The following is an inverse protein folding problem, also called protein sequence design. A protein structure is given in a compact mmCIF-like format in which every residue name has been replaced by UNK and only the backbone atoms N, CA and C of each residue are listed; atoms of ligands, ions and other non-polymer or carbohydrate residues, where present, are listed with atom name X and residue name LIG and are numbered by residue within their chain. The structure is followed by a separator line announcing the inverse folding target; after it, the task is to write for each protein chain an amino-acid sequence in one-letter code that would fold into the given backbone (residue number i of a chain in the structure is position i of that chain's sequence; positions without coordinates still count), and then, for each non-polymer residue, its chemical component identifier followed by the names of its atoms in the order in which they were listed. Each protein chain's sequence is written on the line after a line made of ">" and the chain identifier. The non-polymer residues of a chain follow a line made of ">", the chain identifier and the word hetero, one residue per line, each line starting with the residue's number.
data_IF_501755573512
#
_entry.id   IF_501755573512
#
_cell.length_a   1.000
_cell.length_b   1.000
_cell.length_c   1.000
_cell.angle_alpha   90.00
_cell.angle_beta   90.00
_cell.angle_gamma   90.00
#
_symmetry.space_group_name_H-M   'P 1'
#
loop_
_entity.id
_entity.type
_entity.pdbx_description
1 polymer ?
#
# COMPACT_ATOMS: atom_id res chain seq x y z
N UNK A 1 9.31 -23.03 7.50
CA UNK A 1 7.69 -23.02 7.26
C UNK A 1 7.14 -23.31 7.96
N UNK A 2 6.03 -22.57 8.27
CA UNK A 2 5.16 -23.21 10.03
C UNK A 2 4.28 -22.98 9.05
N UNK A 3 2.34 -23.47 8.50
CA UNK A 3 1.71 -23.23 8.54
C UNK A 3 0.43 -23.13 10.02
N UNK A 4 -0.61 -21.75 9.78
CA UNK A 4 -0.88 -21.52 10.89
C UNK A 4 -2.56 -20.89 10.08
N UNK A 5 -3.36 -21.84 11.19
CA UNK A 5 -4.52 -21.77 10.61
C UNK A 5 -4.98 -21.88 9.18
N UNK A 6 -4.22 -22.97 8.37
CA UNK A 6 -4.63 -23.56 7.16
C UNK A 6 -5.00 -24.72 7.49
N UNK A 7 -6.41 -24.74 7.17
CA UNK A 7 -7.05 -26.31 7.56
C UNK A 7 -7.45 -26.48 5.88
N UNK A 8 -7.36 -27.83 5.77
CA UNK A 8 -8.17 -28.24 4.24
C UNK A 8 -9.36 -28.26 4.14
N UNK A 9 -10.20 -27.82 3.44
CA UNK A 9 -11.49 -27.24 3.06
C UNK A 9 -12.44 -26.92 3.64
N UNK A 10 -11.48 -25.88 4.81
CA UNK A 10 -12.16 -24.59 5.39
C UNK A 10 -11.57 -23.57 5.36
N UNK A 11 -10.02 -23.71 5.10
CA UNK A 11 -9.01 -22.07 5.44
C UNK A 11 -8.62 -21.87 3.43
N UNK A 12 -7.89 -23.18 3.51
CA UNK A 12 -7.35 -23.64 2.45
C UNK A 12 -8.23 -24.49 1.50
N UNK A 13 -7.90 -24.57 0.08
CA UNK A 13 -8.22 -25.56 -1.13
C UNK A 13 -7.05 -25.85 -2.08
N UNK A 14 -6.61 -27.39 -2.05
CA UNK A 14 -6.05 -27.97 -3.06
C UNK A 14 -6.30 -27.75 -4.33
N UNK A 15 -5.57 -27.14 -5.05
CA UNK A 15 -5.79 -27.31 -6.37
C UNK A 15 -4.95 -28.06 -7.45
N UNK A 16 -4.87 -28.64 -7.99
CA UNK A 16 -3.41 -29.24 -8.68
C UNK A 16 -3.82 -29.31 -10.23
N UNK A 17 -3.04 -28.31 -10.86
CA UNK A 17 -2.69 -28.03 -12.49
C UNK A 17 -2.71 -29.21 -13.19
N UNK A 18 -3.85 -29.49 -14.03
CA UNK A 18 -4.08 -31.08 -14.36
C UNK A 18 -2.63 -30.62 -15.82
N UNK A 19 -2.28 -29.62 -16.43
CA UNK A 19 -0.94 -29.76 -17.16
C UNK A 19 0.29 -29.95 -16.73
N UNK A 20 0.46 -29.41 -15.39
CA UNK A 20 1.39 -28.95 -14.75
C UNK A 20 2.00 -30.30 -14.24
N UNK A 21 0.82 -30.88 -13.61
CA UNK A 21 0.29 -32.09 -12.13
C UNK A 21 0.93 -30.97 -10.73
N UNK A 22 1.60 -30.19 -10.84
CA UNK A 22 1.85 -29.23 -9.55
C UNK A 22 0.69 -29.00 -8.52
N UNK A 23 0.69 -29.54 -7.47
CA UNK A 23 -0.41 -28.86 -6.38
C UNK A 23 -0.39 -27.58 -5.84
N UNK A 24 -1.17 -26.75 -6.13
CA UNK A 24 -1.15 -25.33 -5.42
C UNK A 24 -1.73 -25.23 -4.18
N UNK A 25 -2.08 -24.48 -3.27
CA UNK A 25 -2.80 -24.28 -1.74
C UNK A 25 -3.16 -22.85 -2.32
N UNK A 26 -4.72 -22.93 -2.48
CA UNK A 26 -5.49 -21.32 -2.36
C UNK A 26 -6.39 -21.33 -1.85
N UNK A 27 -5.97 -20.11 -0.55
CA UNK A 27 -6.33 -19.69 0.64
C UNK A 27 -7.81 -19.28 -0.34
N UNK A 28 -9.17 -19.75 0.99
CA UNK A 28 -10.31 -19.67 0.94
C UNK A 28 -10.92 -18.13 1.20
N UNK A 29 -11.67 -17.80 0.25
CA UNK A 29 -12.44 -16.67 1.07
C UNK A 29 -12.95 -16.83 2.61
N UNK A 30 -13.40 -15.88 3.78
CA UNK A 30 -13.85 -16.10 4.85
C UNK A 30 -15.21 -15.96 4.74
N UNK A 31 -15.99 -15.56 3.63
CA UNK A 31 -17.51 -15.79 3.00
C UNK A 31 -17.89 -16.91 3.28
N UNK A 32 -16.83 -17.94 2.39
CA UNK A 32 -16.89 -19.25 1.83
C UNK A 32 -16.63 -19.86 2.99
N UNK A 33 -16.21 -20.15 4.45
CA UNK A 33 -16.00 -21.01 5.25
C UNK A 33 -17.46 -20.84 5.81
N UNK A 34 -17.12 -22.40 6.76
CA UNK A 34 -18.28 -22.45 7.05
C UNK A 34 -18.36 -21.67 8.40
N UNK A 35 -19.23 -21.93 9.80
CA UNK A 35 -19.51 -20.96 10.62
C UNK A 35 -18.26 -21.17 11.41
N UNK A 36 -17.28 -22.18 11.77
CA UNK A 36 -15.99 -22.38 12.40
C UNK A 36 -15.08 -21.74 11.43
N UNK A 37 -14.92 -21.39 10.34
CA UNK A 37 -13.69 -21.30 9.84
C UNK A 37 -13.69 -19.46 9.66
N UNK A 38 -14.38 -18.97 9.89
CA UNK A 38 -14.74 -17.47 10.48
C UNK A 38 -13.83 -16.70 11.00
N UNK A 39 -13.57 -17.58 12.04
CA UNK A 39 -12.21 -16.77 12.76
C UNK A 39 -10.99 -16.72 12.95
N UNK A 40 -10.54 -18.08 12.14
CA UNK A 40 -9.41 -18.47 11.53
C UNK A 40 -8.56 -17.36 10.67
N UNK A 41 -7.33 -17.10 11.10
CA UNK A 41 -6.41 -16.22 10.06
C UNK A 41 -5.50 -17.19 9.46
N UNK A 42 -5.32 -17.54 8.40
CA UNK A 42 -4.29 -17.97 7.55
C UNK A 42 -3.05 -17.61 7.36
N UNK A 43 -1.94 -17.85 7.85
CA UNK A 43 -0.40 -17.31 8.07
C UNK A 43 0.28 -18.44 7.89
N UNK A 44 1.43 -17.50 6.97
CA UNK A 44 2.58 -18.41 7.32
C UNK A 44 4.08 -17.66 8.05
N UNK A 45 4.52 -18.53 8.85
CA UNK A 45 5.45 -18.32 10.03
C UNK A 45 7.11 -18.65 10.11
N UNK A 46 7.84 -18.08 9.93
CA UNK A 46 9.13 -18.69 9.24
C UNK A 46 9.81 -18.64 10.38
N UNK A 47 10.17 -19.88 10.83
CA UNK A 47 10.72 -20.90 11.89
C UNK A 47 12.28 -21.04 12.00
N UNK A 48 13.02 -21.17 13.06
CA UNK A 48 14.49 -21.90 12.98
C UNK A 48 14.13 -23.39 12.96
N UNK A 49 15.45 -24.44 12.83
CA UNK A 49 15.08 -26.10 12.50
C UNK A 49 15.03 -26.46 13.79
N UNK A 50 14.92 -25.62 15.33
CA UNK A 50 14.53 -25.58 16.74
C UNK A 50 12.82 -25.73 16.68
N UNK A 51 11.73 -24.60 15.83
CA UNK A 51 10.10 -24.35 15.96
C UNK A 51 10.16 -23.33 16.25
N UNK A 52 11.28 -22.43 16.82
CA UNK A 52 10.71 -20.87 16.98
C UNK A 52 10.99 -19.70 16.07
N UNK A 53 10.48 -19.19 16.49
CA UNK A 53 10.12 -18.04 15.51
C UNK A 53 11.13 -17.07 15.03
N UNK A 54 11.49 -17.13 13.92
CA UNK A 54 12.42 -15.77 13.27
C UNK A 54 11.90 -14.61 13.53
N UNK A 55 13.30 -13.78 13.86
CA UNK A 55 12.55 -12.46 13.89
C UNK A 55 12.60 -11.84 12.67
N UNK A 56 11.97 -10.26 12.01
CA UNK A 56 12.76 -9.66 10.96
C UNK A 56 13.77 -8.89 11.26
N UNK A 57 14.76 -8.93 10.32
CA UNK A 57 16.36 -8.01 10.59
C UNK A 57 16.26 -6.97 11.40
N UNK A 58 16.59 -6.48 12.30
CA UNK A 58 16.71 -5.36 12.84
C UNK A 58 16.04 -4.97 13.51
N UNK A 59 14.69 -5.81 13.83
CA UNK A 59 13.39 -5.41 14.59
C UNK A 59 12.94 -7.28 15.59
N UNK A 60 12.17 -6.70 16.50
CA UNK A 60 11.88 -8.04 17.37
C UNK A 60 10.55 -8.25 16.96
N UNK A 61 10.08 -7.98 15.53
CA UNK A 61 8.63 -8.32 15.63
C UNK A 61 8.84 -10.03 14.75
N UNK A 62 8.20 -11.11 14.70
CA UNK A 62 8.17 -12.15 14.42
C UNK A 62 7.80 -12.55 13.14
N UNK A 63 8.74 -13.75 12.18
CA UNK A 63 8.14 -13.28 10.61
C UNK A 63 7.01 -13.99 10.55
N UNK A 64 6.02 -13.16 10.74
CA UNK A 64 4.58 -14.11 10.43
C UNK A 64 4.01 -13.00 9.43
N UNK A 65 3.74 -14.02 8.18
CA UNK A 65 2.93 -13.28 7.19
C UNK A 65 1.47 -13.62 6.97
N UNK A 66 0.89 -13.07 6.96
CA UNK A 66 -0.87 -13.12 6.81
C UNK A 66 -1.06 -12.97 5.38
N UNK A 67 -1.86 -14.27 5.02
CA UNK A 67 -2.36 -14.41 3.38
C UNK A 67 -3.80 -13.78 3.24
N UNK A 68 -3.74 -13.25 2.34
CA UNK A 68 -4.85 -12.55 1.88
C UNK A 68 -5.67 -13.89 1.23
N UNK A 69 -6.49 -13.50 0.34
CA UNK A 69 -7.82 -14.23 0.34
C UNK A 69 -7.39 -14.74 -1.21
N UNK A 70 -7.33 -15.67 -2.18
CA UNK A 70 -6.95 -16.21 -2.92
C UNK A 70 -5.20 -16.27 -3.48
N UNK A 71 -4.49 -16.10 -2.29
CA UNK A 71 -3.24 -16.18 -1.81
C UNK A 71 -2.77 -17.55 -2.37
N UNK A 72 -1.99 -17.99 -3.53
CA UNK A 72 -1.23 -19.07 -3.58
C UNK A 72 -0.25 -19.67 -3.28
N UNK A 73 -0.19 -20.38 -2.73
CA UNK A 73 1.36 -20.92 -1.88
C UNK A 73 2.15 -22.25 -2.77
N UNK A 74 2.63 -22.29 -2.90
CA UNK A 74 3.53 -23.20 -4.06
C UNK A 74 4.46 -24.21 -2.92
N UNK A 75 4.55 -23.89 -1.38
CA UNK A 75 5.13 -24.54 -0.34
C UNK A 75 4.15 -25.70 0.53
N UNK A 76 4.60 -26.38 0.98
CA UNK A 76 4.10 -27.06 1.38
C UNK A 76 4.74 -27.29 3.05
N UNK A 77 3.68 -27.71 4.51
CA UNK A 77 3.96 -26.96 5.37
C UNK A 77 5.34 -27.40 5.86
N UNK A 78 6.42 -26.84 6.63
CA UNK A 78 7.35 -28.16 7.45
C UNK A 78 8.34 -27.45 5.84
N UNK A 79 8.54 -26.52 4.68
CA UNK A 79 9.22 -26.81 3.60
C UNK A 79 10.52 -25.82 4.49
N UNK A 80 11.50 -26.20 4.29
CA UNK A 80 13.31 -25.31 3.90
C UNK A 80 12.89 -24.23 3.25
N UNK A 81 12.94 -22.91 3.75
CA UNK A 81 12.87 -21.79 2.28
C UNK A 81 14.51 -20.95 2.62
N UNK A 82 14.63 -20.17 1.56
CA UNK A 82 16.05 -19.56 1.81
C UNK A 82 15.66 -18.26 1.38
N UNK A 83 16.80 -16.97 1.09
CA UNK A 83 16.76 -15.93 1.49
C UNK A 83 16.57 -15.69 -0.16
N UNK A 84 14.92 -14.99 -0.46
CA UNK A 84 14.21 -15.02 -1.89
C UNK A 84 13.51 -15.63 -2.28
N UNK A 85 13.40 -16.68 -1.43
CA UNK A 85 12.16 -17.82 -2.16
C UNK A 85 11.03 -17.21 -2.08
N UNK A 86 9.94 -17.66 -2.74
CA UNK A 86 8.60 -17.38 -3.38
C UNK A 86 8.00 -17.93 -1.92
N UNK A 87 7.22 -17.31 -0.90
CA UNK A 87 6.43 -17.92 0.24
C UNK A 87 5.23 -18.37 -0.67
N UNK A 88 4.15 -17.30 -1.16
CA UNK A 88 3.23 -16.95 -1.64
C UNK A 88 3.08 -15.82 -2.78
N UNK A 89 2.48 -16.30 -3.71
CA UNK A 89 1.89 -15.41 -4.43
C UNK A 89 0.17 -14.92 -4.42
N UNK A 90 -0.14 -13.48 -4.51
CA UNK A 90 -0.76 -13.34 -4.28
C UNK A 90 -1.51 -12.41 -5.70
N UNK A 91 -2.51 -13.10 -6.20
CA UNK A 91 -3.19 -12.63 -8.11
C UNK A 91 -3.69 -11.74 -7.37
N UNK A 92 -3.05 -10.62 -8.05
CA UNK A 92 -3.84 -9.30 -8.32
C UNK A 92 -4.77 -9.50 -9.15
N UNK A 93 -6.01 -9.61 -8.55
CA UNK A 93 -7.33 -9.68 -8.77
C UNK A 93 -7.17 -7.98 -9.92
N UNK A 94 -6.65 -7.72 -11.36
CA UNK A 94 -7.27 -6.68 -11.79
C UNK A 94 -8.45 -6.47 -11.90
N UNK A 95 -8.99 -5.99 -11.41
CA UNK A 95 -10.62 -5.30 -11.54
C UNK A 95 -10.61 -4.56 -12.66
N UNK A 96 -10.36 -5.17 -13.65
CA UNK A 96 -10.44 -5.16 -15.09
C UNK A 96 -12.35 -4.28 -15.47
N UNK A 97 -13.17 -4.16 -14.40
CA UNK A 97 -14.44 -4.00 -14.46
C UNK A 97 -14.78 -2.78 -13.69
N UNK A 98 -13.97 -2.27 -13.20
CA UNK A 98 -13.64 -1.17 -12.13
C UNK A 98 -14.20 0.21 -13.23
N UNK A 99 -13.47 0.62 -14.26
CA UNK A 99 -13.46 1.91 -14.80
C UNK A 99 -13.97 1.68 -16.69
N UNK A 100 -15.37 1.37 -16.68
CA UNK A 100 -15.95 2.00 -17.95
C UNK A 100 -15.86 3.58 -18.12
N UNK A 101 -15.17 4.73 -17.49
CA UNK A 101 -14.32 6.09 -17.31
C UNK A 101 -13.33 5.57 -18.07
N UNK A 102 -12.46 4.73 -18.43
CA UNK A 102 -11.04 4.29 -18.74
C UNK A 102 -10.74 5.14 -19.92
N UNK A 103 -9.70 5.56 -20.25
CA UNK A 103 -9.22 5.95 -21.48
C UNK A 103 -8.98 7.33 -21.14
N UNK A 104 -9.13 8.47 -22.49
CA UNK A 104 -8.41 9.98 -21.96
C UNK A 104 -9.24 10.64 -20.69
N UNK A 105 -10.55 10.68 -20.26
CA UNK A 105 -10.72 11.04 -19.11
C UNK A 105 -10.26 10.98 -17.64
N UNK A 106 -9.50 9.49 -17.75
CA UNK A 106 -9.07 9.51 -16.75
C UNK A 106 -7.41 9.57 -16.40
N UNK A 107 -7.01 9.54 -17.64
CA UNK A 107 -5.73 10.51 -18.41
C UNK A 107 -5.87 11.89 -17.41
N UNK A 108 -6.43 12.62 -18.56
CA UNK A 108 -7.25 14.12 -17.50
C UNK A 108 -7.38 14.28 -16.14
N UNK A 109 -7.72 13.67 -15.58
CA UNK A 109 -7.78 13.03 -13.91
C UNK A 109 -6.61 13.23 -13.03
N UNK A 110 -5.82 12.38 -14.01
CA UNK A 110 -4.53 12.33 -13.07
C UNK A 110 -3.31 13.00 -13.00
N UNK A 111 -3.59 13.91 -14.93
CA UNK A 111 -2.78 15.39 -14.64
C UNK A 111 -3.54 16.32 -14.36
N UNK A 112 -4.83 16.43 -13.64
CA UNK A 112 -5.58 17.72 -12.71
C UNK A 112 -4.96 16.94 -10.81
N UNK A 113 -4.46 15.58 -11.15
CA UNK A 113 -4.28 15.44 -10.06
C UNK A 113 -6.05 15.09 -8.70
N UNK A 114 -7.07 15.32 -9.65
CA UNK A 114 -8.25 14.88 -9.05
C UNK A 114 -8.21 13.80 -7.66
N UNK A 115 -9.11 14.47 -6.84
CA UNK A 115 -9.08 13.73 -5.34
C UNK A 115 -10.91 12.31 -5.72
N UNK A 116 -10.20 11.40 -5.64
CA UNK A 116 -11.32 10.04 -5.90
C UNK A 116 -11.96 10.45 -4.54
N UNK A 117 -13.65 10.25 -5.08
CA UNK A 117 -14.67 10.62 -4.18
C UNK A 117 -14.39 9.20 -2.95
N UNK A 118 -13.93 8.49 -3.31
CA UNK A 118 -13.72 7.49 -1.90
C UNK A 118 -12.27 6.84 -2.04
N UNK A 119 -10.98 7.48 -1.79
CA UNK A 119 -10.07 7.22 -1.88
C UNK A 119 -9.45 5.93 -0.91
N UNK A 120 -8.83 5.42 -1.45
CA UNK A 120 -7.79 4.06 -0.68
C UNK A 120 -7.17 4.54 0.79
N UNK A 121 -7.27 4.06 2.14
CA UNK A 121 -6.94 4.76 3.23
C UNK A 121 -5.48 4.15 3.35
N UNK A 122 -4.46 4.96 3.35
CA UNK A 122 -3.17 4.63 3.79
C UNK A 122 -2.82 4.58 5.04
N UNK A 123 -1.64 3.53 5.55
CA UNK A 123 -1.26 3.68 6.66
C UNK A 123 0.06 5.32 6.57
N UNK A 124 -0.72 6.07 7.63
CA UNK A 124 -0.55 7.44 8.11
C UNK A 124 1.83 7.30 8.74
N UNK A 125 1.51 5.87 9.59
CA UNK A 125 2.34 5.66 10.38
C UNK A 125 3.03 4.27 10.36
N UNK A 126 3.91 3.85 10.29
CA UNK A 126 4.41 2.55 10.24
C UNK A 126 4.17 1.51 11.73
N UNK A 127 3.33 0.57 11.48
CA UNK A 127 3.12 0.53 13.03
C UNK A 127 2.74 -1.34 13.34
N UNK A 128 1.93 -1.55 14.50
CA UNK A 128 0.99 -2.51 14.73
C UNK A 128 -0.67 -2.25 14.29
N UNK A 129 -1.25 -2.94 13.86
CA UNK A 129 -2.58 -2.50 13.83
C UNK A 129 -3.47 -3.49 14.73
N UNK A 130 -4.00 -2.63 15.32
CA UNK A 130 -5.49 -3.39 16.08
C UNK A 130 -6.77 -2.76 15.37
N UNK A 131 -7.96 -3.58 15.82
CA UNK A 131 -9.28 -3.04 15.70
C UNK A 131 -10.00 -2.52 17.08
N UNK A 132 -10.39 -1.34 16.99
CA UNK A 132 -10.74 -0.69 18.33
C UNK A 132 -12.72 -1.05 17.81
N UNK A 133 -13.28 -0.53 18.89
CA UNK A 133 -14.74 -0.67 19.24
C UNK A 133 -15.54 0.25 18.08
N UNK A 134 -16.56 -0.86 17.08
CA UNK A 134 -17.26 0.15 15.99
C UNK A 134 -18.18 1.65 16.86
N UNK A 135 -17.92 2.29 15.67
CA UNK A 135 -18.85 3.41 16.34
C UNK A 135 -19.42 3.47 14.41
N UNK A 136 -20.80 4.00 15.05
CA UNK A 136 -22.27 4.83 13.79
C UNK A 136 -22.11 3.56 12.77
N UNK A 137 -21.80 2.50 12.48
CA UNK A 137 -21.60 1.71 11.24
C UNK A 137 -19.93 1.88 10.76
N UNK A 138 -19.12 2.29 11.38
CA UNK A 138 -17.72 2.52 10.69
C UNK A 138 -16.36 1.52 11.79
N UNK A 139 -15.69 1.04 11.13
CA UNK A 139 -14.93 -0.03 12.12
C UNK A 139 -13.69 0.73 12.04
N UNK A 140 -13.51 1.01 13.82
CA UNK A 140 -12.39 1.99 13.76
C UNK A 140 -11.42 1.03 13.35
N UNK A 141 -9.91 1.41 13.19
CA UNK A 141 -8.63 0.74 12.88
C UNK A 141 -7.50 1.85 13.50
N UNK A 142 -6.91 1.16 14.03
CA UNK A 142 -5.84 1.72 14.80
C UNK A 142 -4.39 1.07 14.57
N UNK A 143 -3.08 2.31 14.47
CA UNK A 143 -2.43 1.86 14.24
C UNK A 143 -1.38 2.28 15.25
N UNK A 144 -0.41 1.28 15.47
CA UNK A 144 0.14 1.83 16.87
C UNK A 144 1.62 1.89 16.56
N UNK A 145 2.30 3.11 16.28
CA UNK A 145 3.72 3.03 16.13
C UNK A 145 4.79 2.20 17.20
N UNK A 146 5.98 2.43 16.68
CA UNK A 146 7.07 2.06 17.66
C UNK A 146 7.16 2.87 18.88
N UNK A 147 6.96 4.08 18.44
CA UNK A 147 7.23 5.75 19.82
C UNK A 147 5.65 5.55 20.40
N UNK A 148 5.28 4.85 20.60
CA UNK A 148 3.36 5.06 21.36
C UNK A 148 2.67 5.67 20.37
N UNK A 149 3.36 6.45 19.48
CA UNK A 149 2.63 7.35 18.76
C UNK A 149 0.96 6.35 17.80
N UNK A 150 -0.03 6.78 18.23
CA UNK A 150 -1.24 6.06 17.48
C UNK A 150 -1.95 6.96 16.59
N UNK A 151 -2.52 6.04 15.64
CA UNK A 151 -3.28 6.63 14.45
C UNK A 151 -4.54 6.08 14.02
N UNK A 152 -5.53 6.75 14.00
CA UNK A 152 -6.91 6.34 14.02
C UNK A 152 -7.49 6.60 12.96
N UNK A 153 -8.07 5.36 12.29
CA UNK A 153 -9.21 5.57 10.64
C UNK A 153 -10.53 4.86 11.10
N UNK A 154 -11.22 5.71 10.90
CA UNK A 154 -12.59 5.21 10.50
C UNK A 154 -12.88 4.74 9.21
N UNK A 155 -12.79 3.34 9.12
CA UNK A 155 -13.26 2.68 7.85
C UNK A 155 -14.81 2.15 7.75
N UNK A 156 -15.77 2.93 6.56
CA UNK A 156 -17.26 2.29 6.15
C UNK A 156 -17.35 0.84 6.60
N UNK A 157 -18.30 0.35 7.13
CA UNK A 157 -18.69 -1.14 7.35
C UNK A 157 -18.19 -2.34 5.98
N UNK A 158 -18.89 -1.17 4.48
CA UNK A 158 -19.08 -1.91 3.63
C UNK A 158 -17.90 -1.93 2.42
N UNK A 159 -16.53 -1.19 2.69
CA UNK A 159 -15.44 -1.06 2.48
C UNK A 159 -14.31 -2.10 2.63
N UNK A 160 -14.06 -3.08 1.95
CA UNK A 160 -12.98 -4.11 2.20
C UNK A 160 -11.92 -3.56 2.90
N UNK A 161 -11.29 -4.04 3.74
CA UNK A 161 -9.66 -3.61 5.12
C UNK A 161 -9.09 -5.45 4.19
N UNK A 162 -7.94 -4.90 3.64
CA UNK A 162 -7.07 -5.65 3.15
C UNK A 162 -5.63 -6.20 3.99
N UNK A 163 -5.85 -5.12 5.55
CA UNK A 163 -5.06 -5.63 6.89
C UNK A 163 -5.68 -6.83 8.24
N UNK A 164 -4.93 -7.47 9.05
CA UNK A 164 -5.12 -8.17 10.06
C UNK A 164 -4.89 -7.37 11.09
N UNK A 165 -5.85 -7.72 12.21
CA UNK A 165 -5.18 -7.45 13.29
C UNK A 165 -3.79 -8.45 14.17
N UNK A 166 -2.86 -6.98 14.70
CA UNK A 166 -1.87 -7.51 15.05
C UNK A 166 -0.56 -7.65 14.08
N UNK A 167 -1.09 -7.26 12.50
CA UNK A 167 -0.33 -6.98 11.40
C UNK A 167 0.36 -5.86 11.48
N UNK A 168 1.63 -6.21 11.32
CA UNK A 168 2.80 -4.88 11.22
C UNK A 168 2.84 -4.17 9.64
N UNK A 169 1.94 -3.34 9.60
CA UNK A 169 2.34 -2.31 8.51
C UNK A 169 3.42 -1.24 8.22
N UNK A 170 3.39 -0.72 7.00
CA UNK A 170 4.66 0.42 6.57
C UNK A 170 3.69 1.50 6.05
N UNK A 171 4.44 2.61 6.52
CA UNK A 171 3.94 4.30 6.15
C UNK A 171 3.59 4.17 4.43
N UNK A 172 2.65 4.65 4.05
CA UNK A 172 1.98 4.10 3.21
C UNK A 172 1.92 3.05 2.57
N UNK A 173 0.95 2.27 3.18
CA UNK A 173 0.64 0.93 2.63
C UNK A 173 -0.47 1.28 2.70
N UNK A 174 -1.80 0.06 1.89
CA UNK A 174 -2.99 0.00 1.69
C UNK A 174 -3.94 -0.61 2.96
N UNK A 175 -4.33 0.60 3.59
CA UNK A 175 -5.32 -0.31 4.53
C UNK A 175 -6.54 -0.85 4.39
N UNK A 176 -7.43 -0.07 3.59
CA UNK A 176 -8.70 0.01 2.51
C UNK A 176 -8.51 0.36 1.41
N UNK A 177 -8.85 -0.55 0.82
CA UNK A 177 -8.94 -0.72 -0.82
C UNK A 177 -9.74 0.64 -0.76
N UNK A 178 -9.56 1.10 -2.05
CA UNK A 178 -9.91 1.77 -3.34
C UNK A 178 -8.86 2.61 -4.05
N UNK A 179 -9.06 3.29 -4.97
CA UNK A 179 -8.55 4.16 -5.74
C UNK A 179 -7.66 5.13 -4.74
N UNK A 180 -6.03 4.69 -5.30
CA UNK A 180 -5.13 6.12 -4.83
C UNK A 180 -5.07 7.44 -4.62
N UNK A 181 -5.11 8.24 -3.99
CA UNK A 181 -5.00 9.50 -4.00
C UNK A 181 -3.90 10.13 -4.36
N UNK A 182 -3.15 10.73 -5.46
CA UNK A 182 -2.22 11.20 -6.01
C UNK A 182 -1.74 12.22 -4.82
N UNK A 183 -2.54 12.91 -4.00
CA UNK A 183 -1.37 14.03 -2.85
C UNK A 183 -1.42 13.15 -1.20
N UNK A 184 -2.01 11.47 -1.57
CA UNK A 184 -1.38 11.19 -0.28
C UNK A 184 -0.76 10.15 -0.34
N UNK A 185 -0.05 9.78 -1.62
CA UNK A 185 1.14 9.24 -2.08
C UNK A 185 2.20 10.27 -1.65
N UNK A 186 1.99 11.06 -2.34
CA UNK A 186 2.81 12.33 -2.41
C UNK A 186 3.31 12.95 -1.02
N UNK A 187 2.25 12.81 0.04
CA UNK A 187 2.75 13.27 1.03
C UNK A 187 3.32 12.13 2.41
N UNK A 188 3.14 10.73 1.92
CA UNK A 188 3.50 9.46 2.71
C UNK A 188 4.66 8.56 1.76
N UNK A 189 4.83 8.79 0.81
CA UNK A 189 5.62 7.75 -0.21
C UNK A 189 6.76 8.77 -0.61
N UNK A 190 6.23 10.36 -1.05
CA UNK A 190 7.17 11.33 -1.79
C UNK A 190 7.02 11.36 -2.90
N UNK A 191 8.24 12.16 -3.95
CA UNK A 191 7.97 12.42 -5.22
C UNK A 191 8.09 10.87 -6.14
N UNK A 192 8.95 10.17 -6.23
CA UNK A 192 9.44 9.36 -6.78
C UNK A 192 8.45 8.18 -6.75
N UNK A 193 8.00 7.41 -5.75
CA UNK A 193 6.27 7.27 -5.36
C UNK A 193 5.25 7.64 -6.58
N UNK A 194 4.73 8.93 -5.95
CA UNK A 194 4.09 9.43 -7.00
C UNK A 194 4.39 9.51 -8.57
N UNK A 195 5.43 9.64 -8.83
CA UNK A 195 5.88 9.78 -10.15
C UNK A 195 5.61 8.16 -11.40
N UNK A 196 6.15 7.32 -10.44
CA UNK A 196 5.79 5.88 -10.95
C UNK A 196 3.88 5.86 -10.83
N UNK A 197 3.72 5.99 -10.16
CA UNK A 197 2.30 5.96 -9.66
C UNK A 197 1.46 6.58 -11.07
N UNK A 198 1.86 7.56 -11.18
CA UNK A 198 1.20 8.49 -12.81
C UNK A 198 1.31 7.79 -14.04
N UNK A 199 2.88 7.64 -13.74
CA UNK A 199 3.59 7.04 -15.30
C UNK A 199 2.35 5.70 -15.67
N UNK A 200 2.88 4.79 -14.36
CA UNK A 200 1.81 3.47 -14.58
C UNK A 200 0.76 3.68 -14.92
N UNK A 201 -0.06 4.57 -14.40
CA UNK A 201 -1.83 4.23 -14.69
C UNK A 201 -2.35 4.86 -16.07
N UNK A 202 -0.88 5.88 -16.51
CA UNK A 202 -1.36 6.74 -17.59
C UNK A 202 -0.99 5.51 -18.35
N UNK A 203 0.19 4.87 -18.69
CA UNK A 203 0.34 3.90 -19.45
C UNK A 203 -0.31 2.71 -19.52
N UNK A 204 -0.70 2.49 -18.51
CA UNK A 204 -1.53 1.22 -18.60
C UNK A 204 -3.23 1.68 -19.16
N UNK A 205 -3.22 2.95 -19.26
CA UNK A 205 -4.57 3.63 -20.15
C UNK A 205 -4.18 3.46 -21.63
N UNK A 206 -3.25 4.00 -22.13
CA UNK A 206 -2.41 4.00 -23.59
C UNK A 206 -2.01 2.60 -24.12
N UNK A 207 -1.56 1.48 -23.09
CA UNK A 207 -1.26 0.12 -23.78
C UNK A 207 -2.88 -0.78 -23.73
N UNK A 208 -4.09 -0.24 -23.37
CA UNK A 208 -5.30 -0.56 -23.34
C UNK A 208 -6.00 0.14 -24.85
N UNK A 209 -5.40 0.60 -24.84
CA UNK A 209 -5.67 1.41 -26.48
C UNK A 209 -5.21 0.94 -27.67
N UNK A 210 -4.03 0.02 -27.37
CA UNK A 210 -3.08 -0.17 -28.28
C UNK A 210 -1.84 0.76 -28.70
N UNK A 211 -1.85 1.44 -28.15
CA UNK A 211 -0.52 2.72 -28.04
C UNK A 211 0.64 2.66 -27.27
N UNK A 212 1.42 2.71 -27.88
CA UNK A 212 3.13 2.66 -26.91
C UNK A 212 3.56 4.14 -27.36
N UNK A 213 3.64 4.58 -25.95
CA UNK A 213 4.47 5.71 -25.55
C UNK A 213 5.80 5.54 -24.78
N UNK A 214 6.60 6.06 -25.20
CA UNK A 214 7.61 6.50 -23.96
C UNK A 214 7.23 7.05 -22.77
N UNK A 215 8.14 6.08 -21.70
CA UNK A 215 7.60 6.91 -20.05
C UNK A 215 8.06 8.53 -19.60
N UNK A 216 8.93 9.10 -21.07
CA UNK A 216 10.10 9.75 -20.88
C UNK A 216 8.84 11.07 -21.06
N UNK A 217 7.52 10.86 -21.70
CA UNK A 217 6.90 12.31 -22.39
C UNK A 217 5.77 12.60 -20.97
N UNK A 218 5.36 11.55 -20.23
CA UNK A 218 4.99 11.59 -19.19
C UNK A 218 5.25 11.89 -17.55
N UNK A 219 6.72 11.56 -17.70
CA UNK A 219 7.86 12.03 -16.99
C UNK A 219 7.87 13.81 -16.83
N UNK A 220 7.99 14.06 -18.02
CA UNK A 220 7.97 15.81 -18.02
C UNK A 220 6.90 16.31 -17.98
N UNK A 221 5.49 15.90 -18.48
CA UNK A 221 4.42 16.69 -17.44
C UNK A 221 4.53 16.32 -16.13
N UNK A 222 4.88 15.64 -15.33
CA UNK A 222 4.72 15.32 -14.05
C UNK A 222 5.80 16.25 -13.28
N UNK A 223 6.86 16.32 -14.15
CA UNK A 223 7.65 17.19 -13.42
C UNK A 223 7.63 18.72 -13.53
N UNK A 224 6.13 18.65 -14.60
CA UNK A 224 6.05 20.57 -14.81
C UNK A 224 4.82 20.89 -13.77
N UNK A 225 4.12 19.34 -13.18
CA UNK A 225 3.25 19.40 -12.35
C UNK A 225 3.80 19.64 -10.80
N UNK A 226 4.47 19.14 -10.51
CA UNK A 226 6.14 19.34 -8.96
C UNK A 226 6.72 20.44 -9.01
N UNK A 227 6.07 21.15 -10.14
CA UNK A 227 7.09 22.60 -9.69
C UNK A 227 7.26 23.53 -8.63
N UNK A 228 6.40 23.87 -8.56
CA UNK A 228 5.80 24.76 -7.64
C UNK A 228 5.63 24.60 -6.26
N UNK A 229 5.97 24.76 -5.07
CA UNK A 229 5.84 24.33 -3.44
C UNK A 229 5.10 25.38 -2.88
N UNK A 230 4.03 25.16 -1.64
CA UNK A 230 3.61 25.79 -1.15
C UNK A 230 4.72 26.52 0.14
N UNK A 231 4.20 27.93 0.47
CA UNK A 231 5.17 28.13 1.90
C UNK A 231 4.68 27.85 3.39
N UNK A 232 4.61 27.13 3.56
CA UNK A 232 3.81 26.80 5.16
C UNK A 232 4.38 27.60 6.46
N UNK A 233 6.21 27.92 6.04
CA UNK A 233 6.59 28.72 7.18
C UNK A 233 7.65 29.77 6.21
N UNK A 234 7.18 30.86 6.64
CA UNK A 234 7.97 32.20 6.01
C UNK A 234 9.56 32.42 6.42
N UNK A 235 9.89 32.01 7.60
CA UNK A 235 10.87 32.21 8.81
C UNK A 235 11.58 33.80 8.39
N UNK A 236 12.39 34.15 8.09
CA UNK A 236 12.81 35.65 7.77
C UNK A 236 13.03 36.13 6.16
N UNK A 237 12.12 35.27 5.31
CA UNK A 237 12.03 34.91 3.58
C UNK A 237 10.55 36.47 3.17
N UNK A 238 11.19 37.42 2.23
CA UNK A 238 10.24 38.04 1.59
C UNK A 238 8.71 37.40 1.38
N UNK A 239 8.53 36.13 1.65
CA UNK A 239 7.39 35.26 0.86
C UNK A 239 6.59 35.00 1.84
N UNK A 240 5.03 35.06 1.37
CA UNK A 240 4.05 35.46 2.27
C UNK A 240 3.60 33.66 2.61
N UNK A 241 2.96 33.36 4.05
CA UNK A 241 2.12 31.74 4.40
C UNK A 241 1.57 31.59 3.04
N UNK A 242 1.58 30.75 2.60
CA UNK A 242 0.73 29.89 1.66
C UNK A 242 0.96 30.40 0.15
N UNK A 243 1.45 31.83 -0.14
CA UNK A 243 2.48 31.58 -1.09
C UNK A 243 2.96 30.87 -2.30
N UNK A 244 2.45 30.27 -3.50
CA UNK A 244 2.61 29.19 -4.18
C UNK A 244 4.45 29.96 -5.10
N UNK A 245 5.26 29.05 -5.26
CA UNK A 245 6.54 29.04 -5.82
C UNK A 245 6.98 28.35 -5.98
N UNK A 246 8.37 28.28 -7.70
CA UNK A 246 8.75 27.38 -8.34
C UNK A 246 10.25 26.77 -6.72
N UNK A 247 10.68 25.97 -7.09
CA UNK A 247 11.01 25.36 -6.03
C UNK A 247 12.58 26.14 -5.74
N UNK A 248 12.86 26.02 -7.00
CA UNK A 248 14.09 26.83 -7.65
C UNK A 248 14.08 28.33 -6.85
N UNK A 249 13.28 28.96 -7.49
CA UNK A 249 13.33 30.23 -6.32
C UNK A 249 13.36 30.16 -5.05
N UNK A 250 12.87 29.59 -4.17
CA UNK A 250 12.70 28.94 -3.15
C UNK A 250 13.96 28.61 -2.43
N UNK A 251 15.10 27.74 -2.90
CA UNK A 251 15.95 26.86 -2.82
C UNK A 251 17.14 28.40 -2.92
N UNK A 252 16.98 29.10 -4.20
CA UNK A 252 17.47 30.61 -4.30
C UNK A 252 17.84 31.32 -3.14
N UNK A 253 16.21 31.89 -2.49
CA UNK A 253 16.28 33.05 -1.50
C UNK A 253 16.55 31.96 -0.09
N UNK A 254 16.46 30.99 0.41
CA UNK A 254 17.07 30.29 1.00
C UNK A 254 18.57 30.24 1.18
N UNK A 255 19.18 29.56 -0.31
CA UNK A 255 20.52 29.68 0.09
C UNK A 255 21.27 31.41 0.54
N UNK A 256 20.17 32.30 0.06
CA UNK A 256 20.73 33.97 0.42
C UNK A 256 20.64 33.82 1.76
N UNK A 257 19.75 33.54 2.24
CA UNK A 257 19.53 33.93 3.86
C UNK A 257 20.06 33.55 4.70
N UNK A 258 20.52 31.75 4.48
CA UNK A 258 21.18 30.99 5.06
C UNK A 258 22.98 31.65 5.21
N UNK A 259 23.07 32.80 4.39
CA UNK A 259 24.54 32.97 3.98
C UNK A 259 24.74 34.29 4.70
N UNK A 260 23.25 34.65 5.14
CA UNK A 260 23.32 35.80 6.11
C UNK A 260 23.04 35.80 7.41
N UNK A 261 23.09 34.20 7.51
CA UNK A 261 22.31 33.83 9.36
C UNK A 261 21.58 34.03 9.71
N UNK A 262 20.30 34.28 8.32
CA UNK A 262 18.91 34.29 8.94
C UNK A 262 18.09 32.90 8.66
N UNK A 263 16.86 32.85 9.12
CA UNK A 263 16.47 31.95 9.33
C UNK A 263 15.53 31.80 7.94
N UNK A 264 15.73 30.13 6.97
CA UNK A 264 14.85 29.57 5.88
C UNK A 264 13.56 29.84 5.97
N UNK A 265 13.06 29.94 4.79
CA UNK A 265 11.75 29.58 4.72
C UNK A 265 11.33 28.04 4.31
#
# INVERSE_FOLDING_TARGET
>A
VKFIDLIDGITMNRQTDELTGLTSIVVMDSKQRGSGGKELRPMVRLTDKEGNDLFLPGTRLPAHYFLPINAILSLEDGAAVGVGDIVARIPQETSKTRDITGGLPRVADLFEARKPKEPAILAEISGIISFGKETKGKRRLVITGNNGEAFEALIPKWRHVTVFEGEHVERGEIVADGPLNPHDILRLLGINALTNYIVSEVQEVYRLQGVKINDKHIEVIVRQMLRKVNILDVGESRFLKGEQLEESRLKEENRKLVAENKLPA
#
